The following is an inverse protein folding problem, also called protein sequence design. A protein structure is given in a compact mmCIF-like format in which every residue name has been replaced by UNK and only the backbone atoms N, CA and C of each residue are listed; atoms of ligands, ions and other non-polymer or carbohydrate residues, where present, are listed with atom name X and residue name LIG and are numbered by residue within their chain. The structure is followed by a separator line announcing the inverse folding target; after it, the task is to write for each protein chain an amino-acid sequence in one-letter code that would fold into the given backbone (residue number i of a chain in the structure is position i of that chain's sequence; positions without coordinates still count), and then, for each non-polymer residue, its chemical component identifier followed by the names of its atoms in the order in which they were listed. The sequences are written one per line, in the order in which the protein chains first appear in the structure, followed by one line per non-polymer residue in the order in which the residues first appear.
data_IF_565256717187
#
_entry.id   IF_565256717187
#
_cell.length_a   1.000
_cell.length_b   1.000
_cell.length_c   1.000
_cell.angle_alpha   90.00
_cell.angle_beta   90.00
_cell.angle_gamma   90.00
#
_symmetry.space_group_name_H-M   'P 1'
#
loop_
_entity.id
_entity.type
_entity.pdbx_description
1 polymer ?
#
# COMPACT_ATOMS: atom_id res chain seq x y z
N UNK A 1 -10.27 8.46 -2.56
CA UNK A 1 -10.19 7.84 -1.75
C UNK A 1 -11.06 7.78 -0.60
N UNK A 2 -11.95 6.74 0.28
CA UNK A 2 -12.89 6.54 0.69
C UNK A 2 -12.77 7.43 2.17
N UNK A 3 -13.35 8.72 2.11
CA UNK A 3 -13.31 9.21 3.76
C UNK A 3 -13.08 8.76 4.99
N UNK A 4 -13.69 7.37 5.26
CA UNK A 4 -12.91 6.68 6.89
C UNK A 4 -11.82 6.48 6.48
N UNK A 5 -10.90 6.04 5.25
CA UNK A 5 -9.61 5.94 5.07
C UNK A 5 -8.69 7.76 5.14
N UNK A 6 -8.84 8.48 4.61
CA UNK A 6 -8.59 9.94 5.26
C UNK A 6 -8.52 10.30 6.45
N UNK A 7 -9.92 10.17 7.18
CA UNK A 7 -10.14 10.20 8.66
C UNK A 7 -9.27 8.85 9.64
N UNK A 8 -8.84 7.61 9.24
CA UNK A 8 -7.70 6.91 10.00
C UNK A 8 -6.33 7.90 10.09
N UNK A 9 -6.70 7.99 8.41
CA UNK A 9 -4.62 8.64 8.01
C UNK A 9 -4.27 9.97 9.40
N UNK A 10 -5.31 11.02 9.45
CA UNK A 10 -5.08 12.13 10.44
C UNK A 10 -4.55 11.78 11.42
N UNK A 11 -4.35 10.20 12.07
CA UNK A 11 -3.50 9.91 13.02
C UNK A 11 -2.24 9.85 13.19
N UNK A 12 -1.52 9.76 12.06
CA UNK A 12 0.12 9.94 11.45
C UNK A 12 0.93 11.02 11.11
N UNK A 13 2.04 10.73 11.55
CA UNK A 13 2.33 11.91 10.89
C UNK A 13 2.17 12.20 9.53
N UNK A 14 3.01 13.43 9.19
CA UNK A 14 2.94 13.96 7.19
C UNK A 14 3.87 12.42 6.65
N UNK A 15 4.89 12.28 7.04
CA UNK A 15 5.52 11.62 6.17
C UNK A 15 4.83 10.14 6.18
N UNK A 16 4.35 9.64 7.14
CA UNK A 16 3.91 8.33 7.23
C UNK A 16 2.68 8.48 6.18
N UNK A 17 1.77 9.58 6.39
CA UNK A 17 0.74 9.48 5.59
C UNK A 17 0.76 9.57 3.91
N UNK A 18 1.63 10.47 3.59
CA UNK A 18 2.24 10.12 2.13
C UNK A 18 2.73 9.05 2.17
N UNK A 19 3.46 8.01 2.75
CA UNK A 19 3.56 6.95 2.09
C UNK A 19 2.31 5.84 2.30
N UNK A 20 1.54 5.73 2.89
CA UNK A 20 0.59 4.88 3.29
C UNK A 20 -0.49 5.49 1.98
N UNK A 21 -0.23 6.93 1.46
CA UNK A 21 -1.22 7.23 0.42
C UNK A 21 -0.46 6.99 -0.71
N UNK A 22 0.55 6.57 -0.93
CA UNK A 22 1.49 6.00 -2.27
C UNK A 22 0.87 4.54 -2.11
N UNK A 23 1.29 3.36 -1.31
CA UNK A 23 0.64 2.33 -1.75
C UNK A 23 -0.96 1.92 -1.90
N UNK A 24 -1.90 3.06 -0.92
CA UNK A 24 -3.20 3.24 -1.36
C UNK A 24 -3.28 3.11 -2.94
N UNK A 25 -3.25 4.34 -3.72
CA UNK A 25 -2.40 5.01 -4.86
C UNK A 25 -2.29 3.86 -6.20
N UNK A 26 -1.40 3.15 -4.98
CA UNK A 26 -0.75 1.76 -6.26
C UNK A 26 -1.97 0.91 -6.31
N UNK A 27 -2.53 0.61 -4.94
CA UNK A 27 -3.13 -0.25 -4.63
C UNK A 27 -5.12 -0.23 -5.67
N UNK A 28 -5.16 1.25 -5.67
CA UNK A 28 -6.42 1.90 -6.59
C UNK A 28 -5.74 1.36 -7.80
N UNK A 29 -4.92 1.41 -8.66
CA UNK A 29 -4.64 1.70 -10.08
C UNK A 29 -4.01 -0.31 -10.31
N UNK A 30 -4.19 -0.74 -9.18
CA UNK A 30 -3.49 -2.42 -9.63
C UNK A 30 -2.21 -2.42 -9.87
N UNK A 31 -1.51 -1.75 -9.34
CA UNK A 31 0.01 -1.29 -9.33
C UNK A 31 1.15 -1.87 -8.13
N UNK A 32 -0.33 -2.67 -7.36
CA UNK A 32 0.72 -3.43 -6.21
C UNK A 32 1.21 -4.64 -7.02
N UNK A 33 2.66 -5.05 -6.62
CA UNK A 33 2.89 -6.41 -7.12
C UNK A 33 2.85 -7.79 -6.39
N UNK A 34 3.37 -7.26 -5.03
CA UNK A 34 3.55 -8.36 -3.75
C UNK A 34 2.72 -7.34 -2.56
N UNK A 35 2.26 -8.04 -1.62
CA UNK A 35 2.20 -7.71 -0.78
C UNK A 35 2.59 -8.76 0.73
N UNK A 36 3.47 -8.68 1.69
CA UNK A 36 3.96 -9.78 2.20
C UNK A 36 3.81 -9.43 3.72
N UNK A 37 3.36 -10.07 4.51
CA UNK A 37 2.88 -10.46 5.81
C UNK A 37 4.34 -11.08 6.64
N UNK A 38 4.55 -10.27 7.72
CA UNK A 38 5.81 -10.46 8.51
C UNK A 38 5.46 -12.11 9.12
N UNK A 39 6.02 -12.67 9.41
CA UNK A 39 6.15 -13.84 10.07
C UNK A 39 6.08 -13.79 11.44
N UNK A 40 6.60 -12.83 11.62
CA UNK A 40 6.42 -12.55 13.10
C UNK A 40 5.20 -11.36 13.87
N UNK A 41 4.36 -10.75 12.74
CA UNK A 41 2.79 -10.21 12.98
C UNK A 41 3.14 -8.69 12.96
N UNK A 42 4.58 -8.38 13.27
CA UNK A 42 5.13 -7.36 13.36
C UNK A 42 4.29 -5.87 12.21
N UNK A 43 4.20 -6.36 10.98
CA UNK A 43 3.87 -5.58 9.77
C UNK A 43 3.95 -6.45 8.64
N UNK A 44 3.49 -5.06 7.60
CA UNK A 44 2.99 -5.79 6.28
C UNK A 44 4.54 -4.88 5.12
N UNK A 45 5.12 -5.72 4.26
CA UNK A 45 5.64 -4.74 3.11
C UNK A 45 4.92 -5.30 1.88
N UNK A 46 4.99 -3.71 1.32
CA UNK A 46 4.02 -3.94 -0.50
C UNK A 46 5.29 -3.50 -1.17
N UNK A 47 5.39 -3.49 -2.45
CA UNK A 47 6.28 -4.10 -3.26
C UNK A 47 4.90 -2.97 -4.79
N UNK A 48 5.62 -2.51 -5.17
CA UNK A 48 4.26 -1.58 -6.06
C UNK A 48 4.98 -0.54 -7.34
N UNK A 49 4.86 -0.18 -8.16
CA UNK A 49 5.27 0.95 -9.03
C UNK A 49 4.84 2.11 -8.47
N UNK A 50 5.75 2.57 -8.54
CA UNK A 50 5.53 4.10 -8.04
C UNK A 50 6.69 5.47 -9.34
N UNK A 51 5.19 6.49 -10.08
CA UNK A 51 5.33 7.15 -11.09
C UNK A 51 6.48 7.90 -11.23
N UNK A 52 6.85 8.37 -9.73
CA UNK A 52 8.34 9.60 -9.90
C UNK A 52 9.11 9.41 -8.84
N UNK A 53 9.06 8.29 -8.02
CA UNK A 53 9.82 8.20 -6.52
C UNK A 53 11.37 8.25 -6.95
N UNK A 54 12.01 7.80 -7.79
CA UNK A 54 13.63 7.62 -7.96
C UNK A 54 13.75 8.97 -9.47
N UNK A 55 14.18 9.83 -8.28
CA UNK A 55 14.72 11.16 -8.84
C UNK A 55 13.51 11.91 -9.70
N UNK A 56 12.00 11.60 -10.07
CA UNK A 56 10.85 11.94 -10.90
C UNK A 56 10.57 11.18 -11.58
N UNK A 57 11.43 9.82 -11.65
CA UNK A 57 11.22 8.54 -12.60
C UNK A 57 10.27 7.63 -11.94
N UNK A 58 10.12 6.89 -13.15
CA UNK A 58 9.06 5.41 -12.37
C UNK A 58 9.92 4.20 -12.12
N UNK A 59 9.85 3.91 -10.71
CA UNK A 59 10.41 3.11 -10.42
C UNK A 59 9.49 2.12 -9.56
N UNK A 60 10.46 0.53 -8.99
CA UNK A 60 9.80 -0.16 -8.23
C UNK A 60 9.88 -0.10 -6.47
N UNK A 61 8.91 0.14 -5.50
CA UNK A 61 9.39 0.79 -4.55
C UNK A 61 8.44 -0.22 -3.56
N UNK A 62 9.90 -0.59 -2.96
CA UNK A 62 9.20 -1.76 -1.42
C UNK A 62 9.06 -0.62 0.03
N UNK A 63 7.37 -1.05 0.79
CA UNK A 63 7.49 -0.26 1.53
C UNK A 63 7.20 -0.94 2.34
N UNK A 64 7.71 -0.84 4.18
CA UNK A 64 6.79 -1.53 5.11
C UNK A 64 6.50 -0.96 5.88
N UNK A 65 5.48 -1.55 6.40
CA UNK A 65 4.38 -0.76 7.35
C UNK A 65 4.12 -1.31 9.08
N UNK A 66 3.72 -1.00 9.63
CA UNK A 66 3.29 -1.57 10.88
C UNK A 66 1.71 -1.86 10.93
N UNK A 67 1.77 -3.35 11.61
CA UNK A 67 -0.34 -4.11 11.33
C UNK A 67 -1.41 -2.83 11.67
N UNK A 68 -0.75 -2.05 12.07
CA UNK A 68 -2.16 -1.25 12.46
C UNK A 68 -2.44 -0.29 11.08
N UNK A 69 -0.91 0.32 10.44
CA UNK A 69 -0.97 1.04 9.45
C UNK A 69 -1.88 -0.13 7.98
N UNK A 70 -0.91 -0.97 8.07
CA UNK A 70 -0.72 -1.75 6.99
C UNK A 70 -2.55 -2.45 6.82
N UNK A 71 -3.50 -2.45 7.74
CA UNK A 71 -4.80 -2.57 8.22
C UNK A 71 -5.80 -1.44 7.74
N UNK A 72 -5.07 0.00 8.01
CA UNK A 72 -5.88 1.00 7.47
C UNK A 72 -5.56 1.15 5.61
N UNK A 73 -4.14 1.07 5.53
CA UNK A 73 -4.60 0.37 4.11
C UNK A 73 -4.90 -0.69 3.29
N UNK A 74 -4.89 -1.80 3.40
CA UNK A 74 -6.20 -3.08 3.05
C UNK A 74 -7.57 -2.76 3.17
N UNK A 75 -7.82 -1.92 4.43
CA UNK A 75 -9.31 -1.76 4.77
C UNK A 75 -10.40 -1.45 3.38
N UNK A 76 -9.92 -0.79 2.65
CA UNK A 76 -10.36 -0.08 1.21
C UNK A 76 -10.12 -1.19 0.42
N UNK A 77 -9.29 -2.35 -0.11
CA UNK A 77 -9.11 -2.83 -0.91
C UNK A 77 -9.89 -4.18 -0.40
N UNK A 78 -10.58 -4.87 -1.31
CA UNK A 78 -10.62 -6.53 -1.74
C UNK A 78 -9.62 -6.90 -2.10
N UNK A 79 -8.89 -7.38 -1.67
CA UNK A 79 -7.65 -8.89 -2.23
C UNK A 79 -8.10 -9.21 -2.91
N UNK A 80 -9.17 -9.34 -4.21
CA UNK A 80 -9.70 -9.82 -5.60
C UNK A 80 -8.69 -11.28 -5.79
N UNK A 81 -7.88 -11.58 -4.74
CA UNK A 81 -7.16 -12.87 -5.28
C UNK A 81 -7.59 -13.43 -6.47
N UNK A 82 -8.79 -13.68 -6.64
CA UNK A 82 -9.47 -14.76 -7.64
C UNK A 82 -10.19 -13.19 -8.95
N UNK A 83 -9.40 -12.07 -9.19
CA UNK A 83 -9.40 -11.14 -9.90
C UNK A 83 -8.70 -10.56 -10.66
N UNK A 84 -7.37 -11.07 -9.98
CA UNK A 84 -5.26 -10.65 -10.70
C UNK A 84 -5.72 -11.95 -11.66
N UNK A 85 -5.28 -11.87 -12.41
CA UNK A 85 -4.57 -12.84 -13.62
C UNK A 85 -3.88 -13.43 -12.93
N UNK A 86 -4.20 -14.98 -12.51
CA UNK A 86 -2.70 -15.73 -12.38
C UNK A 86 -2.51 -15.65 -13.77
N UNK A 87 -1.11 -15.57 -13.89
CA UNK A 87 -0.45 -15.63 -15.20
C UNK A 87 -0.49 -16.87 -15.43
N UNK A 88 -0.70 -17.85 -16.17
CA UNK A 88 -0.51 -18.60 -16.52
C UNK A 88 0.56 -19.34 -17.43
#
# INVERSE_FOLDING_TARGET
MNKNIEQALSGFSYDEQRRMRDVITALDNGKVYSVEFYSDGSGVAFEYHHPTADHGLPCTMRSSFYIKQAQIILAGHRLCSHKIPKCC
#
